data_IF_875111478572
#
_entry.id   IF_875111478572
#
_cell.length_a   1.000
_cell.length_b   1.000
_cell.length_c   1.000
_cell.angle_alpha   90.00
_cell.angle_beta   90.00
_cell.angle_gamma   90.00
#
_symmetry.space_group_name_H-M   'P 1'
#
loop_
_entity.id
_entity.type
_entity.pdbx_description
1 polymer ?
#
# COMPACT_ATOMS: atom_id res chain seq x y z
N UNK A 1 11.87 1.34 9.59
CA UNK A 1 11.16 2.26 9.28
C UNK A 1 9.56 1.44 8.89
N UNK A 2 8.73 2.50 8.80
CA UNK A 2 7.17 2.09 8.83
C UNK A 2 6.96 0.45 7.97
N UNK A 3 7.51 0.98 7.02
CA UNK A 3 7.24 -0.48 5.76
C UNK A 3 7.76 -1.82 6.12
N UNK A 4 9.11 -1.50 6.87
CA UNK A 4 9.94 -3.04 7.32
C UNK A 4 9.12 -3.19 8.66
N UNK A 5 8.12 -1.94 9.37
CA UNK A 5 7.49 -2.63 10.65
C UNK A 5 6.33 -3.09 9.51
N UNK A 6 5.40 -3.05 8.77
CA UNK A 6 4.38 -3.78 8.01
C UNK A 6 4.82 -5.01 7.49
N UNK A 7 5.85 -5.12 6.89
CA UNK A 7 6.34 -6.38 6.78
C UNK A 7 6.82 -7.51 7.38
N UNK A 8 6.97 -7.59 8.86
CA UNK A 8 7.45 -8.03 9.83
C UNK A 8 6.48 -8.55 10.38
N UNK A 9 5.45 -7.57 10.29
CA UNK A 9 4.26 -8.00 11.57
C UNK A 9 3.15 -8.54 10.40
N UNK A 10 2.85 -8.48 9.42
CA UNK A 10 2.50 -9.19 8.41
C UNK A 10 3.06 -10.77 8.31
N UNK A 11 4.35 -11.01 8.22
CA UNK A 11 5.32 -12.27 8.66
C UNK A 11 4.53 -12.66 9.76
N UNK A 12 5.16 -12.24 10.76
CA UNK A 12 4.40 -12.87 12.62
C UNK A 12 2.96 -13.00 11.93
N UNK A 13 1.97 -12.49 11.85
CA UNK A 13 1.08 -13.12 11.02
C UNK A 13 0.70 -14.32 10.39
N UNK A 14 1.83 -14.22 9.49
CA UNK A 14 1.39 -15.42 8.59
C UNK A 14 2.13 -16.86 8.89
N UNK A 15 3.11 -16.75 9.94
CA UNK A 15 3.67 -17.81 10.52
C UNK A 15 2.70 -18.75 11.60
N UNK A 16 1.64 -18.05 11.85
CA UNK A 16 0.75 -18.80 12.69
C UNK A 16 0.59 -20.20 11.77
N UNK A 17 0.59 -21.40 13.06
CA UNK A 17 0.21 -22.56 11.97
C UNK A 17 -1.56 -23.07 12.13
N UNK A 18 -1.45 -22.96 11.27
CA UNK A 18 -3.31 -23.07 10.52
C UNK A 18 -3.74 -24.07 11.03
N UNK A 19 -2.85 -25.19 11.62
CA UNK A 19 -3.45 -26.91 11.43
C UNK A 19 -4.44 -26.77 13.38
N UNK A 20 -3.97 -26.03 14.02
CA UNK A 20 -4.65 -25.45 15.23
C UNK A 20 -6.09 -25.09 15.09
N UNK A 21 -7.00 -25.60 15.05
CA UNK A 21 -8.37 -24.71 14.97
C UNK A 21 -8.93 -24.01 15.75
N UNK A 22 -8.03 -22.97 16.15
CA UNK A 22 -7.95 -22.16 17.32
C UNK A 22 -8.35 -20.64 16.73
N UNK A 23 -9.49 -20.29 17.49
CA UNK A 23 -10.32 -19.02 16.81
C UNK A 23 -10.02 -17.76 17.24
N UNK A 24 -9.08 -17.90 18.39
CA UNK A 24 -8.39 -16.93 19.60
C UNK A 24 -7.20 -17.21 19.63
N UNK A 25 -6.38 -16.37 19.65
CA UNK A 25 -4.93 -16.40 19.72
C UNK A 25 -4.82 -15.36 21.02
N UNK A 26 -3.95 -15.79 22.11
CA UNK A 26 -4.00 -14.74 23.55
C UNK A 26 -2.86 -14.73 23.70
N UNK A 27 -1.46 -15.60 23.63
CA UNK A 27 -0.07 -15.72 23.99
C UNK A 27 0.28 -15.44 22.73
N UNK A 28 1.89 -14.66 23.13
CA UNK A 28 2.81 -14.74 22.40
C UNK A 28 3.28 -16.17 21.57
N UNK A 29 3.13 -17.02 22.57
CA UNK A 29 3.15 -18.26 21.64
C UNK A 29 2.45 -18.26 20.66
N UNK A 30 1.00 -17.86 20.81
CA UNK A 30 0.10 -18.21 19.62
C UNK A 30 0.95 -16.96 18.39
N UNK A 31 1.20 -15.93 18.87
CA UNK A 31 1.61 -15.06 17.30
C UNK A 31 2.51 -13.90 18.13
N UNK A 32 3.61 -13.98 17.62
CA UNK A 32 4.55 -13.49 18.32
C UNK A 32 4.65 -11.81 17.98
N UNK A 33 4.33 -11.56 19.33
CA UNK A 33 4.59 -9.86 19.27
C UNK A 33 2.85 -9.20 19.83
N UNK A 34 2.52 -10.36 20.08
CA UNK A 34 1.26 -9.57 20.29
C UNK A 34 0.81 -9.22 22.12
N UNK A 35 1.86 -9.69 22.80
CA UNK A 35 1.97 -9.72 24.19
C UNK A 35 1.08 -10.13 25.06
N UNK A 36 -0.14 -9.19 25.40
CA UNK A 36 -1.28 -9.90 26.07
C UNK A 36 -2.62 -9.72 25.41
N UNK A 37 -2.87 -9.43 24.29
CA UNK A 37 -4.07 -9.09 23.76
C UNK A 37 -4.20 -10.05 23.13
N UNK A 38 -5.93 -10.11 23.09
CA UNK A 38 -6.43 -11.28 22.26
C UNK A 38 -6.36 -10.64 20.44
N UNK A 39 -6.34 -12.21 19.71
CA UNK A 39 -6.53 -11.79 18.37
C UNK A 39 -7.28 -12.75 17.53
N UNK A 40 -9.14 -12.65 17.38
CA UNK A 40 -9.50 -13.55 16.63
C UNK A 40 -9.00 -13.56 15.29
N UNK A 41 -9.31 -14.76 14.64
CA UNK A 41 -8.87 -15.42 13.28
C UNK A 41 -9.68 -14.43 12.15
N UNK A 42 -10.78 -13.53 12.45
CA UNK A 42 -10.45 -13.04 11.84
C UNK A 42 -9.64 -11.37 11.70
N UNK A 43 -9.50 -11.07 12.68
CA UNK A 43 -8.51 -10.07 13.11
C UNK A 43 -7.37 -9.94 12.07
N UNK A 44 -7.10 -11.51 12.69
CA UNK A 44 -5.52 -12.03 11.83
C UNK A 44 -5.58 -11.52 10.62
N UNK A 45 -6.44 -12.58 9.70
CA UNK A 45 -6.64 -12.05 8.54
C UNK A 45 -7.07 -11.04 7.71
N UNK A 46 -7.64 -10.03 8.96
CA UNK A 46 -8.01 -8.51 8.83
C UNK A 46 -6.81 -7.60 8.66
N UNK A 47 -5.80 -8.29 9.83
CA UNK A 47 -4.34 -7.66 10.21
C UNK A 47 -3.13 -7.63 8.76
N UNK A 48 -3.56 -9.44 8.19
CA UNK A 48 -2.76 -9.56 7.01
C UNK A 48 -3.08 -9.06 5.76
N UNK A 49 -4.42 -8.95 5.63
CA UNK A 49 -5.16 -7.64 4.24
C UNK A 49 -4.44 -6.32 4.60
N UNK A 50 -4.42 -5.66 5.88
CA UNK A 50 -4.60 -4.30 6.30
C UNK A 50 -2.93 -4.05 5.70
N UNK A 51 -1.71 -5.13 6.18
CA UNK A 51 -0.46 -5.10 5.99
C UNK A 51 0.08 -5.00 4.45
N UNK A 52 -0.55 -6.37 3.81
CA UNK A 52 -0.36 -6.50 2.11
C UNK A 52 -0.56 -5.38 1.60
N UNK A 53 -1.79 -4.55 2.34
CA UNK A 53 -2.57 -3.72 0.98
C UNK A 53 -1.30 -2.01 1.45
N UNK A 54 -0.84 -2.26 2.30
CA UNK A 54 -0.07 -1.22 3.09
C UNK A 54 1.35 -1.01 2.21
N UNK A 55 1.98 -2.44 2.34
CA UNK A 55 3.70 -2.96 1.70
C UNK A 55 3.31 -2.53 0.11
N UNK A 56 2.05 -3.11 -0.74
CA UNK A 56 2.02 -3.31 -2.09
C UNK A 56 1.63 -1.69 -2.60
N UNK A 57 0.90 -0.95 -1.81
CA UNK A 57 0.70 0.38 -1.95
C UNK A 57 1.95 1.22 -2.36
N UNK A 58 3.13 1.12 -1.42
CA UNK A 58 4.21 1.36 -1.21
C UNK A 58 4.97 1.38 -2.33
N UNK A 59 5.24 -0.36 -2.89
CA UNK A 59 6.13 -0.26 -4.23
C UNK A 59 5.55 -0.01 -4.79
N UNK A 60 4.12 0.25 -5.47
CA UNK A 60 3.42 0.63 -6.52
C UNK A 60 3.63 1.92 -6.80
N UNK A 61 3.17 3.07 -5.59
CA UNK A 61 3.58 4.19 -5.61
C UNK A 61 4.71 4.57 -5.89
N UNK A 62 6.09 4.00 -5.56
CA UNK A 62 7.12 4.06 -6.22
C UNK A 62 7.27 3.66 -7.29
N UNK A 63 6.91 2.98 -7.95
CA UNK A 63 6.96 2.21 -9.45
C UNK A 63 6.07 3.21 -10.23
N UNK A 64 4.91 3.89 -9.32
CA UNK A 64 4.19 4.65 -10.43
C UNK A 64 5.19 6.06 -11.02
N UNK A 65 5.70 6.53 -10.03
CA UNK A 65 6.69 7.94 -9.49
C UNK A 65 7.87 7.74 -10.49
N UNK A 66 8.60 6.05 -10.42
CA UNK A 66 9.58 6.09 -10.81
C UNK A 66 9.50 5.71 -12.88
N UNK A 67 8.15 5.55 -13.33
CA UNK A 67 7.67 5.32 -14.29
C UNK A 67 7.48 6.70 -15.47
N UNK A 68 6.68 7.86 -14.21
CA UNK A 68 7.03 9.15 -14.39
C UNK A 68 8.10 9.69 -14.66
N UNK A 69 8.85 9.60 -13.69
CA UNK A 69 10.61 10.30 -14.46
C UNK A 69 11.10 9.72 -15.20
N UNK A 70 11.08 7.89 -15.81
CA UNK A 70 11.29 7.77 -17.21
C UNK A 70 10.81 7.97 -18.28
N UNK A 71 9.57 8.46 -18.03
CA UNK A 71 8.76 9.12 -19.26
C UNK A 71 9.23 10.41 -19.93
N UNK A 72 9.53 11.37 -18.35
CA UNK A 72 10.02 12.75 -18.59
C UNK A 72 11.14 12.40 -18.94
N UNK A 73 12.58 11.41 -19.23
CA UNK A 73 14.02 11.44 -19.76
C UNK A 73 12.95 10.90 -21.16
N UNK A 74 12.45 10.60 -21.49
CA UNK A 74 12.03 10.16 -23.34
C UNK A 74 13.00 8.36 -23.28
N UNK A 75 13.16 8.10 -22.05
CA UNK A 75 14.01 6.80 -22.06
C UNK A 75 13.14 5.60 -22.43
N UNK A 76 13.05 4.66 -23.18
CA UNK A 76 12.38 3.39 -23.87
C UNK A 76 11.73 2.51 -22.28
N UNK A 77 10.95 2.43 -22.10
CA UNK A 77 10.75 1.88 -20.89
C UNK A 77 10.71 0.56 -20.78
N UNK A 78 10.93 -0.26 -22.18
CA UNK A 78 11.14 -1.48 -22.56
C UNK A 78 12.55 -2.13 -22.23
N UNK A 79 13.42 -1.39 -21.92
CA UNK A 79 15.28 -1.02 -22.14
C UNK A 79 14.80 -0.79 -20.70
N UNK A 80 14.61 0.65 -20.06
CA UNK A 80 14.26 0.81 -18.89
C UNK A 80 14.34 -0.30 -17.60
N UNK A 81 13.14 -1.24 -18.13
CA UNK A 81 12.28 -2.39 -17.16
C UNK A 81 13.63 -3.19 -17.05
N UNK A 82 14.03 -3.93 -18.17
CA UNK A 82 14.98 -4.50 -18.53
C UNK A 82 16.30 -3.77 -17.80
N UNK A 83 17.05 -3.02 -17.58
CA UNK A 83 18.25 -2.39 -17.08
C UNK A 83 18.44 -2.59 -15.48
N UNK A 84 17.22 -1.84 -14.70
CA UNK A 84 16.51 -2.35 -13.61
C UNK A 84 16.54 -2.90 -12.91
N UNK A 85 15.61 -4.27 -13.53
CA UNK A 85 15.27 -5.79 -12.87
C UNK A 85 16.25 -6.65 -13.46
N UNK A 86 17.32 -7.00 -12.22
CA UNK A 86 18.29 -7.68 -13.07
C UNK A 86 17.25 -9.61 -12.60
N UNK A 87 16.97 -10.47 -13.94
CA UNK A 87 16.87 -11.48 -13.82
C UNK A 87 16.46 -12.42 -12.61
N UNK A 88 17.82 -12.57 -11.79
CA UNK A 88 18.08 -12.80 -10.85
C UNK A 88 19.00 -12.22 -9.72
N UNK A 89 18.10 -11.91 -8.57
CA UNK A 89 19.32 -11.38 -7.28
C UNK A 89 18.70 -11.82 -6.66
N UNK A 90 19.32 -12.63 -5.74
CA UNK A 90 18.46 -13.40 -3.83
C UNK A 90 19.38 -12.19 -3.30
N UNK A 91 18.77 -11.39 -2.26
CA UNK A 91 19.06 -10.24 -1.58
C UNK A 91 19.02 -10.90 0.02
N UNK A 92 20.42 -10.67 0.77
CA UNK A 92 20.70 -10.39 2.28
C UNK A 92 20.27 -9.32 2.72
N UNK A 93 19.76 -9.35 4.09
CA UNK A 93 19.03 -8.44 4.96
C UNK A 93 20.52 -8.00 5.65
N UNK A 94 20.49 -6.86 5.75
CA UNK A 94 21.17 -5.92 6.94
C UNK A 94 20.35 -5.43 7.78
N UNK A 95 20.82 -5.28 9.30
CA UNK A 95 20.29 -5.07 10.31
C UNK A 95 20.76 -3.45 10.87
N UNK A 96 20.39 -2.76 11.51
CA UNK A 96 20.74 -1.55 12.42
C UNK A 96 19.67 -0.14 12.58
N UNK A 97 19.37 0.49 13.59
CA UNK A 97 19.48 0.48 14.74
C UNK A 97 18.77 1.61 15.38
N UNK A 98 17.81 1.42 16.09
CA UNK A 98 17.11 2.61 17.03
C UNK A 98 17.18 3.82 16.98
N UNK A 99 15.71 4.54 17.87
CA UNK A 99 15.51 5.27 18.40
C UNK A 99 15.63 7.30 17.65
N UNK A 100 14.57 7.59 17.60
CA UNK A 100 13.56 8.80 18.72
C UNK A 100 12.50 8.58 18.14
N UNK A 101 11.05 8.83 19.26
CA UNK A 101 9.99 8.54 19.04
C UNK A 101 9.31 10.52 18.63
N UNK A 102 9.98 10.95 17.43
CA UNK A 102 9.04 11.63 16.36
C UNK A 102 8.12 10.96 15.86
N UNK A 103 6.71 11.49 15.49
CA UNK A 103 5.91 10.58 14.86
C UNK A 103 6.27 10.84 13.36
N UNK A 104 7.09 9.97 12.78
CA UNK A 104 7.32 9.86 11.25
C UNK A 104 6.08 10.15 10.28
N UNK A 105 6.86 11.30 9.18
CA UNK A 105 5.97 11.58 8.21
C UNK A 105 5.71 10.11 7.57
N UNK A 106 4.30 10.58 7.13
CA UNK A 106 3.49 9.12 6.43
C UNK A 106 4.56 8.65 5.58
N UNK A 107 5.22 7.23 5.59
CA UNK A 107 5.88 6.75 4.36
C UNK A 107 5.79 6.15 3.13
N UNK A 108 4.52 7.48 2.35
CA UNK A 108 4.22 7.25 1.34
C UNK A 108 4.51 9.25 1.10
N UNK A 109 4.88 10.09 1.70
CA UNK A 109 4.68 11.20 1.79
C UNK A 109 5.85 12.41 1.16
N UNK A 110 7.25 11.43 1.63
CA UNK A 110 8.12 12.26 2.03
C UNK A 110 9.83 10.90 1.50
N UNK A 111 9.82 10.63 0.13
CA UNK A 111 11.53 10.76 0.03
C UNK A 111 11.48 10.15 -1.59
N UNK A 112 12.74 11.64 -1.98
CA UNK A 112 12.98 11.66 -3.57
C UNK A 112 14.42 11.36 -3.82
N UNK A 113 14.81 9.94 -2.65
CA UNK A 113 16.03 9.72 -2.41
C UNK A 113 16.30 8.40 -3.42
N UNK A 114 17.55 8.23 -4.60
CA UNK A 114 17.43 6.94 -5.10
C UNK A 114 17.58 5.58 -4.11
N UNK A 115 18.02 5.61 -2.81
CA UNK A 115 17.70 4.60 -1.70
C UNK A 115 16.17 4.41 -1.55
N UNK A 116 15.30 5.25 -2.09
CA UNK A 116 14.18 4.85 -1.89
C UNK A 116 13.26 4.10 -2.75
N UNK A 117 13.76 4.60 -4.12
CA UNK A 117 13.15 3.51 -5.14
C UNK A 117 14.17 2.20 -5.48
N UNK A 118 15.33 1.96 -4.61
CA UNK A 118 15.90 0.57 -4.52
C UNK A 118 15.33 0.00 -3.61
N UNK A 119 14.53 0.65 -2.09
CA UNK A 119 14.05 -0.04 -1.25
C UNK A 119 12.48 -0.36 -2.15
N UNK A 120 11.62 0.60 -2.64
CA UNK A 120 10.69 0.37 -3.16
C UNK A 120 10.67 -1.10 -4.18
N UNK A 121 11.61 -1.04 -5.26
CA UNK A 121 11.95 -1.87 -6.51
C UNK A 121 12.39 -3.52 -5.94
N UNK A 122 12.88 -3.85 -4.68
CA UNK A 122 12.94 -4.64 -4.31
C UNK A 122 11.74 -4.89 -3.72
N UNK A 123 11.24 -4.32 -2.68
CA UNK A 123 9.52 -4.84 -2.49
C UNK A 123 8.77 -5.26 -3.60
N UNK A 124 9.12 -4.32 -4.75
CA UNK A 124 8.17 -4.11 -5.56
C UNK A 124 8.19 -5.90 -6.40
N UNK A 125 9.36 -6.55 -6.61
CA UNK A 125 9.79 -8.12 -6.99
C UNK A 125 9.28 -9.04 -6.32
N UNK A 126 9.48 -8.51 -4.95
CA UNK A 126 9.26 -9.42 -4.20
C UNK A 126 7.64 -10.22 -4.00
N UNK A 127 6.80 -8.75 -3.98
CA UNK A 127 5.45 -8.90 -3.85
C UNK A 127 4.93 -9.05 -5.13
N UNK A 128 5.50 -8.56 -6.33
CA UNK A 128 4.89 -8.96 -7.29
C UNK A 128 5.93 -9.73 -8.56
N UNK A 129 6.48 -11.03 -8.61
CA UNK A 129 7.77 -11.68 -9.32
C UNK A 129 6.83 -11.14 -10.84
N UNK A 130 8.08 -11.33 -12.15
CA UNK A 130 7.96 -11.20 -13.16
C UNK A 130 7.74 -12.42 -13.78
N UNK A 131 6.51 -12.69 -14.09
CA UNK A 131 5.81 -14.00 -15.00
C UNK A 131 5.82 -13.50 -16.22
N UNK A 132 5.16 -12.48 -16.79
CA UNK A 132 5.32 -12.15 -18.20
C UNK A 132 6.11 -11.24 -18.74
N UNK A 133 5.95 -10.93 -19.93
CA UNK A 133 6.47 -9.48 -20.79
C UNK A 133 6.46 -8.68 -19.66
N UNK A 134 7.48 -7.59 -19.82
CA UNK A 134 7.82 -6.38 -18.85
C UNK A 134 6.55 -5.35 -19.02
N UNK A 135 5.83 -4.95 -20.19
CA UNK A 135 4.82 -4.49 -20.71
C UNK A 135 4.18 -4.58 -19.85
N UNK A 136 3.31 -6.41 -20.26
CA UNK A 136 2.63 -6.73 -19.64
C UNK A 136 2.14 -6.73 -18.18
N UNK A 137 3.48 -6.94 -17.43
CA UNK A 137 3.67 -6.83 -16.24
C UNK A 137 3.31 -5.57 -15.42
N UNK A 138 4.05 -4.47 -15.75
CA UNK A 138 4.13 -2.76 -16.04
C UNK A 138 2.38 -2.53 -16.08
N UNK A 139 1.57 -3.20 -16.79
CA UNK A 139 0.14 -2.81 -17.22
C UNK A 139 -0.41 -3.42 -16.29
N UNK A 140 -0.03 -4.81 -15.60
CA UNK A 140 -1.08 -5.33 -14.44
C UNK A 140 -0.81 -4.95 -12.89
N UNK A 141 0.49 -4.39 -12.68
CA UNK A 141 0.84 -3.65 -11.61
C UNK A 141 -0.11 -2.05 -11.57
N UNK A 142 -0.03 -1.46 -12.85
CA UNK A 142 -0.70 -0.25 -13.04
C UNK A 142 -2.20 -0.22 -12.37
N UNK A 143 -3.13 -1.49 -12.89
CA UNK A 143 -4.07 -1.75 -12.64
C UNK A 143 -4.39 -2.23 -11.19
N UNK A 144 -3.63 -2.94 -10.43
CA UNK A 144 -3.45 -3.11 -9.06
C UNK A 144 -3.43 -1.87 -7.98
N UNK A 145 -2.51 -0.87 -8.13
CA UNK A 145 -2.75 0.33 -7.87
C UNK A 145 -3.74 0.89 -8.18
N UNK A 146 -4.37 1.61 -9.10
CA UNK A 146 -5.92 1.73 -9.40
C UNK A 146 -7.33 1.32 -8.16
N UNK A 147 -6.48 -0.09 -8.29
CA UNK A 147 -7.36 -1.35 -7.49
C UNK A 147 -7.60 -0.80 -6.03
N UNK A 148 -6.18 -0.93 -5.53
CA UNK A 148 -6.26 -0.48 -4.20
C UNK A 148 -6.14 1.11 -3.40
N UNK A 149 -6.23 2.01 -4.45
CA UNK A 149 -6.32 3.77 -4.46
C UNK A 149 -8.08 3.33 -4.29
N UNK A 150 -8.45 2.92 -5.21
CA UNK A 150 -10.23 2.91 -5.22
C UNK A 150 -10.87 2.57 -3.87
N UNK A 151 -10.38 1.46 -3.62
CA UNK A 151 -10.35 0.51 -2.40
C UNK A 151 -10.31 1.75 -1.03
N UNK A 152 -9.10 2.26 -1.01
CA UNK A 152 -8.81 3.32 -0.19
C UNK A 152 -9.54 4.72 0.13
N UNK A 153 -9.92 5.08 -1.43
CA UNK A 153 -10.94 6.10 -1.80
C UNK A 153 -12.53 5.93 -0.59
N UNK A 154 -13.17 4.91 -1.00
CA UNK A 154 -14.12 4.08 -0.89
C UNK A 154 -13.97 4.02 0.71
N UNK A 155 -12.99 3.61 1.74
CA UNK A 155 -12.90 3.18 3.05
C UNK A 155 -13.14 4.54 3.61
N UNK A 156 -12.17 5.33 3.52
CA UNK A 156 -11.93 6.77 3.90
C UNK A 156 -13.85 7.52 4.06
N UNK A 157 -14.29 7.08 2.66
CA UNK A 157 -15.48 7.92 2.41
C UNK A 157 -16.39 6.85 3.33
N UNK A 158 -16.64 5.72 3.25
CA UNK A 158 -17.76 4.96 4.37
C UNK A 158 -17.45 5.57 5.31
N UNK A 159 -15.94 5.28 6.31
CA UNK A 159 -15.39 5.58 7.52
C UNK A 159 -16.30 6.71 7.86
N UNK A 160 -15.78 7.85 7.30
CA UNK A 160 -16.89 9.00 7.36
C UNK A 160 -18.54 9.11 7.51
N UNK A 161 -18.94 8.49 6.37
CA UNK A 161 -20.51 8.74 6.68
C UNK A 161 -20.96 7.80 7.15
N UNK A 162 -20.31 6.92 7.85
CA UNK A 162 -21.12 5.72 9.73
C UNK A 162 -20.48 6.95 10.31
N UNK A 163 -19.50 7.41 10.22
CA UNK A 163 -19.41 8.63 12.19
C UNK A 163 -20.72 9.88 11.69
N UNK A 164 -20.74 10.36 10.61
CA UNK A 164 -22.03 11.31 10.49
C UNK A 164 -23.37 10.61 10.80
N UNK A 165 -23.71 9.29 10.12
CA UNK A 165 -24.62 8.35 10.67
C UNK A 165 -24.61 8.24 11.92
N UNK A 166 -23.65 7.82 13.05
CA UNK A 166 -23.48 7.75 14.53
C UNK A 166 -23.91 9.25 14.77
N UNK A 167 -23.12 10.01 14.45
CA UNK A 167 -23.10 11.44 15.17
C UNK A 167 -24.34 12.06 14.96
N UNK A 168 -25.44 11.95 13.92
CA UNK A 168 -26.96 12.74 13.70
C UNK A 168 -28.02 11.56 14.47
N UNK A 169 -27.39 10.72 15.33
CA UNK A 169 -28.32 9.76 15.78
C UNK A 169 -28.17 10.62 17.32
N UNK A 170 -26.94 10.22 17.95
CA UNK A 170 -26.85 10.32 19.12
C UNK A 170 -26.12 11.25 19.74
N UNK A 171 -25.74 12.72 18.26
CA UNK A 171 -26.15 13.88 19.53
C UNK A 171 -27.04 14.91 18.92
N UNK A 172 -27.31 15.85 19.90
CA UNK A 172 -28.99 16.55 19.07
C UNK A 172 -28.15 17.66 18.43
N UNK A 173 -28.19 18.55 17.24
CA UNK A 173 -28.00 19.32 16.91
C UNK A 173 -26.11 19.02 15.68
N UNK A 174 -26.48 17.56 15.79
CA UNK A 174 -25.06 17.20 14.83
C UNK A 174 -24.86 17.75 13.40
N UNK A 175 -26.19 17.49 12.75
CA UNK A 175 -26.24 17.63 11.48
C UNK A 175 -25.60 19.21 10.92
N UNK A 176 -26.49 20.26 11.87
CA UNK A 176 -26.04 21.63 11.83
C UNK A 176 -24.29 22.08 12.12
N UNK A 177 -23.90 21.13 12.37
CA UNK A 177 -22.64 21.69 13.04
C UNK A 177 -21.26 21.03 12.52
N UNK A 178 -21.55 19.91 11.69
CA UNK A 178 -20.41 18.82 11.19
C UNK A 178 -20.88 19.21 9.36
N UNK A 179 -20.01 18.84 8.68
CA UNK A 179 -19.73 18.47 7.34
C UNK A 179 -19.85 17.38 6.78
N UNK A 180 -20.81 16.92 6.18
CA UNK A 180 -21.05 15.32 5.51
C UNK A 180 -19.94 14.76 4.69
N UNK A 181 -20.12 13.78 4.94
CA UNK A 181 -18.68 13.23 3.82
C UNK A 181 -18.54 13.47 2.43
N UNK A 182 -20.37 13.91 1.94
CA UNK A 182 -20.08 14.47 0.32
C UNK A 182 -19.39 15.75 0.23
N UNK A 183 -19.13 16.93 1.38
CA UNK A 183 -18.47 18.29 0.99
C UNK A 183 -17.03 18.27 2.04
N UNK A 184 -16.81 16.91 2.73
CA UNK A 184 -15.54 17.03 3.68
C UNK A 184 -14.10 17.05 3.09
N UNK A 185 -13.16 18.21 3.21
CA UNK A 185 -12.06 18.19 2.53
C UNK A 185 -11.00 17.41 1.83
N UNK A 186 -11.16 16.66 3.25
CA UNK A 186 -10.47 15.64 3.09
C UNK A 186 -10.52 14.16 2.45
N UNK A 187 -12.13 13.43 1.88
CA UNK A 187 -12.63 13.05 0.95
C UNK A 187 -12.68 13.74 0.06
N UNK A 188 -12.69 15.01 -0.47
CA UNK A 188 -12.22 15.80 -1.65
C UNK A 188 -11.05 15.77 -2.15
N UNK A 189 -9.93 15.79 -0.73
CA UNK A 189 -8.75 15.51 -1.55
C UNK A 189 -8.05 14.16 -1.73
N UNK A 190 -8.79 12.99 -0.94
CA UNK A 190 -8.04 11.82 -1.32
C UNK A 190 -9.18 11.06 -2.60
N UNK A 191 -10.12 11.78 -3.26
CA UNK A 191 -10.99 11.44 -4.57
C UNK A 191 -9.92 12.18 -5.78
N UNK A 192 -9.63 13.39 -5.58
CA UNK A 192 -8.59 14.22 -5.98
C UNK A 192 -7.64 13.54 -6.58
N UNK A 193 -7.06 12.61 -5.48
CA UNK A 193 -5.72 12.33 -5.95
C UNK A 193 -5.70 10.62 -6.27
N UNK A 194 -6.94 9.72 -6.48
CA UNK A 194 -7.21 9.05 -6.71
C UNK A 194 -7.90 9.43 -8.41
N UNK A 195 -8.35 10.41 -8.88
CA UNK A 195 -8.45 10.96 -10.43
C UNK A 195 -7.48 11.34 -10.99
N UNK A 196 -6.11 12.14 -10.40
CA UNK A 196 -4.99 12.31 -10.93
C UNK A 196 -3.88 10.88 -11.45
N UNK A 197 -4.32 9.97 -10.66
CA UNK A 197 -3.30 8.70 -10.16
C UNK A 197 -3.93 7.58 -11.00
N UNK A 198 -5.34 7.84 -11.40
CA UNK A 198 -6.23 7.10 -13.13
C UNK A 198 -5.65 7.43 -14.17
N UNK A 199 -5.89 8.91 -13.89
CA UNK A 199 -5.69 9.75 -15.03
C UNK A 199 -4.03 9.55 -15.96
N UNK A 200 -3.08 9.47 -14.80
CA UNK A 200 -1.98 8.80 -15.16
C UNK A 200 -1.95 7.51 -15.61
N UNK A 201 -2.28 6.84 -14.62
CA UNK A 201 -2.52 5.04 -15.29
C UNK A 201 -2.55 5.10 -16.40
N UNK A 202 -4.05 5.70 -16.89
CA UNK A 202 -4.19 5.44 -18.04
C UNK A 202 -3.42 5.99 -19.43
N UNK A 203 -2.78 7.26 -19.51
CA UNK A 203 -1.94 7.95 -19.97
C UNK A 203 -0.72 6.53 -20.20
N UNK A 204 -0.20 5.91 -19.11
CA UNK A 204 1.06 4.93 -19.73
C UNK A 204 0.10 3.67 -19.85
N UNK A 205 -1.13 3.50 -19.82
CA UNK A 205 -1.83 2.05 -20.08
C UNK A 205 -1.97 1.91 -21.82
N UNK A 206 -1.97 3.14 -22.13
CA UNK A 206 -2.02 3.70 -23.67
C UNK A 206 -0.83 4.02 -24.42
N UNK A 207 0.39 4.30 -24.04
CA UNK A 207 1.55 4.39 -24.36
C UNK A 207 2.10 2.75 -24.33
N UNK A 208 2.06 1.98 -23.43
CA UNK A 208 1.97 0.55 -23.76
C UNK A 208 1.46 0.29 -25.08
N UNK A 209 0.05 0.34 -24.89
CA UNK A 209 -0.66 -0.37 -25.95
C UNK A 209 0.01 0.20 -27.08
N UNK A 210 0.56 1.43 -27.39
CA UNK A 210 0.71 1.89 -28.92
C UNK A 210 2.28 1.33 -29.15
N UNK A 211 3.22 0.30 -28.56
CA UNK A 211 4.23 -0.20 -28.21
C UNK A 211 4.18 -1.23 -28.23
N UNK A 212 3.41 -2.24 -28.34
CA UNK A 212 2.95 -3.59 -28.49
C UNK A 212 2.59 -3.97 -29.53
#
# INVERSE_FOLDING_TARGET
DTIQMCMVAREALRQVDDSSSQKVYITENDVRGIGKCSLTERGRMGGIASYTQCIQQYALRGFLIWLQKVDACEHDLKTALGIQFPSDAKTTPSTESNREASWAPVPWGQTTDVSTWEHQSSILIQEFPIECDCLVWASKLLHILSDIEDDYAQLVYRSKDRDDFRGMKIIPGYKDSHISAAQDTVIIGVQSELKKTKDTIANFVSKIKEKQ
#
